data_IF_675959168100
#
_entry.id   IF_675959168100
#
_cell.length_a   1.000
_cell.length_b   1.000
_cell.length_c   1.000
_cell.angle_alpha   90.00
_cell.angle_beta   90.00
_cell.angle_gamma   90.00
#
_symmetry.space_group_name_H-M   'P 1'
#
loop_
_entity.id
_entity.type
_entity.pdbx_description
1 polymer ?
#
# COMPACT_ATOMS: atom_id res chain seq x y z
N UNK A 1 13.78 -0.90 28.28
CA UNK A 1 14.00 -1.00 26.65
C UNK A 1 12.59 -1.52 26.11
N UNK A 2 11.85 -1.01 25.39
CA UNK A 2 10.60 -1.20 24.65
C UNK A 2 11.14 -2.80 24.22
N UNK A 3 10.45 -4.02 24.11
CA UNK A 3 10.95 -5.34 23.62
C UNK A 3 10.58 -4.82 22.34
N UNK A 4 11.41 -5.52 21.63
CA UNK A 4 11.65 -5.73 19.65
C UNK A 4 10.82 -6.52 19.75
N UNK A 5 9.60 -5.63 18.37
CA UNK A 5 9.17 -6.78 17.04
C UNK A 5 9.98 -7.41 16.45
N UNK A 6 10.02 -9.18 16.52
CA UNK A 6 10.69 -9.79 15.90
C UNK A 6 9.46 -10.04 14.93
N UNK A 7 10.08 -9.45 13.59
CA UNK A 7 9.79 -9.51 11.78
C UNK A 7 9.99 -11.11 11.57
N UNK A 8 8.99 -11.83 11.22
CA UNK A 8 9.13 -12.74 9.97
C UNK A 8 8.77 -12.17 8.24
N UNK A 9 9.43 -12.59 7.16
CA UNK A 9 8.91 -12.13 6.04
C UNK A 9 8.50 -13.09 4.83
N UNK A 10 7.80 -13.59 5.19
CA UNK A 10 6.72 -14.32 4.09
C UNK A 10 7.36 -14.50 2.57
N UNK A 11 8.24 -15.00 1.65
CA UNK A 11 8.53 -14.33 0.08
C UNK A 11 9.68 -13.87 0.33
N UNK A 12 10.31 -13.85 -1.01
CA UNK A 12 11.48 -12.89 -1.28
C UNK A 12 12.09 -12.37 -2.43
N UNK A 13 10.99 -11.70 -2.90
CA UNK A 13 10.90 -11.09 -3.73
C UNK A 13 11.68 -9.73 -3.85
N UNK A 14 11.54 -8.67 -4.62
CA UNK A 14 12.08 -7.29 -4.29
C UNK A 14 11.71 -6.42 -3.51
N UNK A 15 10.41 -7.00 -3.26
CA UNK A 15 9.89 -6.00 -2.57
C UNK A 15 10.37 -6.64 -0.77
N UNK A 16 10.12 -7.76 -0.36
CA UNK A 16 10.72 -8.18 0.67
C UNK A 16 12.20 -7.56 0.86
N UNK A 17 12.64 -7.05 -0.15
CA UNK A 17 14.37 -7.27 0.08
C UNK A 17 14.47 -5.76 0.36
N UNK A 18 13.21 -4.56 0.21
CA UNK A 18 12.79 -3.16 -0.09
C UNK A 18 12.38 -3.03 2.10
N UNK A 19 11.34 -4.11 2.31
CA UNK A 19 11.05 -4.06 3.56
C UNK A 19 12.06 -4.46 4.37
N UNK A 20 12.90 -4.94 4.02
CA UNK A 20 14.08 -5.89 5.14
C UNK A 20 14.83 -4.46 5.24
N UNK A 21 15.35 -3.59 4.16
CA UNK A 21 16.17 -3.05 4.04
C UNK A 21 15.68 -1.65 4.96
N UNK A 22 14.40 -1.58 4.96
CA UNK A 22 13.41 -0.43 5.89
C UNK A 22 13.87 -1.05 7.68
N UNK A 23 13.48 -2.09 7.65
CA UNK A 23 14.01 -2.19 8.78
C UNK A 23 15.15 -2.26 9.60
N UNK A 24 15.76 -2.36 8.66
CA UNK A 24 17.27 -1.83 9.18
C UNK A 24 17.69 -0.48 9.99
N UNK A 25 16.85 0.41 9.80
CA UNK A 25 16.39 2.02 10.29
C UNK A 25 15.42 1.76 11.33
N UNK A 26 15.17 0.48 11.78
CA UNK A 26 13.55 0.36 12.86
C UNK A 26 14.55 0.00 14.02
N UNK A 27 14.68 0.88 15.06
CA UNK A 27 15.26 0.92 16.36
C UNK A 27 14.65 0.13 17.36
N UNK A 28 12.84 -0.33 17.20
CA UNK A 28 12.54 -1.65 18.07
C UNK A 28 11.59 -2.72 17.12
N UNK A 29 12.54 -2.64 16.34
CA UNK A 29 12.18 -4.16 15.44
C UNK A 29 13.83 -4.57 14.95
N UNK A 30 13.53 -6.23 14.85
CA UNK A 30 14.46 -6.77 14.04
C UNK A 30 13.95 -8.22 13.27
N UNK A 31 14.75 -8.14 11.89
CA UNK A 31 14.15 -9.40 11.35
C UNK A 31 15.03 -10.57 11.91
N UNK A 32 14.03 -11.58 11.66
CA UNK A 32 14.38 -12.75 12.97
C UNK A 32 14.04 -14.04 11.76
N UNK A 33 13.20 -14.40 10.76
CA UNK A 33 12.82 -15.18 10.19
C UNK A 33 12.64 -14.70 8.76
N UNK A 34 12.70 -15.83 7.69
CA UNK A 34 12.30 -15.97 6.47
C UNK A 34 11.85 -17.06 5.94
N UNK A 35 10.35 -17.15 5.18
CA UNK A 35 9.99 -18.13 5.01
C UNK A 35 10.26 -18.21 3.16
N UNK A 36 10.06 -19.05 2.03
CA UNK A 36 9.87 -18.99 0.87
C UNK A 36 9.46 -20.56 0.42
N UNK A 37 9.22 -20.91 -0.68
CA UNK A 37 8.76 -21.83 -1.10
C UNK A 37 9.93 -23.33 -1.74
N UNK A 38 11.54 -22.61 -1.25
CA UNK A 38 12.50 -23.28 -1.62
C UNK A 38 13.45 -22.71 -0.41
N UNK A 39 13.86 -23.69 0.08
CA UNK A 39 15.29 -23.61 1.09
C UNK A 39 16.26 -22.99 0.41
N UNK A 40 16.48 -22.94 -1.08
CA UNK A 40 17.44 -22.03 -1.63
C UNK A 40 17.33 -20.69 -1.44
N UNK A 41 16.18 -20.54 -2.12
CA UNK A 41 15.91 -18.85 -2.12
C UNK A 41 15.56 -18.28 -0.60
N UNK A 42 15.32 -19.19 0.63
CA UNK A 42 15.10 -18.73 1.71
C UNK A 42 16.78 -18.39 2.40
N UNK A 43 17.58 -19.54 2.06
CA UNK A 43 19.05 -19.03 2.25
C UNK A 43 20.03 -17.99 1.86
N UNK A 44 19.35 -17.69 0.18
CA UNK A 44 19.73 -16.62 -0.02
C UNK A 44 19.19 -15.42 0.30
N UNK A 45 18.16 -15.45 0.77
CA UNK A 45 17.72 -14.27 1.13
C UNK A 45 18.26 -13.80 2.59
N UNK A 46 18.35 -14.79 3.13
CA UNK A 46 18.76 -14.74 4.66
C UNK A 46 20.36 -14.68 5.13
N UNK A 47 21.01 -14.87 3.71
CA UNK A 47 22.25 -14.85 4.07
C UNK A 47 22.55 -13.41 3.64
N UNK A 48 21.96 -12.59 2.88
CA UNK A 48 21.91 -11.01 2.46
C UNK A 48 21.53 -10.65 3.46
N UNK A 49 20.55 -10.59 4.68
CA UNK A 49 20.23 -9.56 5.58
C UNK A 49 20.43 -10.36 7.06
N UNK A 50 21.36 -11.24 7.03
CA UNK A 50 22.08 -12.01 8.25
C UNK A 50 20.55 -12.45 9.00
N UNK A 51 19.43 -12.84 8.51
CA UNK A 51 18.03 -13.31 9.50
C UNK A 51 18.69 -14.62 9.84
N UNK A 52 18.52 -15.33 11.01
CA UNK A 52 19.04 -16.20 11.33
C UNK A 52 17.97 -17.40 11.20
N UNK A 53 16.97 -17.38 11.12
CA UNK A 53 15.97 -18.33 11.07
C UNK A 53 14.94 -18.34 9.27
N UNK A 54 15.30 -19.99 9.13
CA UNK A 54 15.02 -20.09 7.78
C UNK A 54 14.13 -20.96 7.02
N UNK A 55 13.01 -20.93 6.56
CA UNK A 55 12.29 -21.56 6.47
C UNK A 55 11.62 -22.10 4.89
N UNK A 56 11.59 -23.48 4.21
CA UNK A 56 11.33 -23.53 3.02
C UNK A 56 10.11 -23.69 2.84
N UNK A 57 9.14 -23.74 3.89
CA UNK A 57 7.95 -23.39 3.42
C UNK A 57 7.55 -22.04 4.35
N UNK A 58 5.61 -21.72 4.46
CA UNK A 58 5.07 -20.41 4.78
C UNK A 58 4.68 -21.29 6.16
N UNK A 59 3.80 -22.55 6.09
CA UNK A 59 3.85 -23.23 7.36
C UNK A 59 5.34 -23.67 8.34
N UNK A 60 5.90 -23.57 7.89
CA UNK A 60 7.23 -23.63 8.76
C UNK A 60 7.52 -22.16 9.38
N UNK A 61 7.23 -20.61 8.82
CA UNK A 61 7.46 -19.74 9.18
C UNK A 61 6.54 -19.68 10.20
N UNK A 62 4.91 -19.65 9.91
CA UNK A 62 3.90 -18.89 11.15
C UNK A 62 3.86 -19.42 11.83
N UNK A 63 4.85 -21.08 12.44
CA UNK A 63 5.11 -21.61 13.57
C UNK A 63 6.11 -21.47 13.95
N UNK A 64 7.17 -20.49 13.71
CA UNK A 64 8.22 -20.07 14.64
C UNK A 64 8.16 -19.39 15.86
N UNK A 65 8.10 -19.52 16.92
CA UNK A 65 8.08 -18.79 17.74
C UNK A 65 8.64 -17.76 18.38
N UNK A 66 9.47 -17.56 17.34
CA UNK A 66 10.63 -16.46 17.38
C UNK A 66 10.12 -15.58 16.91
N UNK A 67 8.51 -15.41 16.06
CA UNK A 67 8.05 -14.57 15.23
C UNK A 67 6.97 -13.88 15.84
N UNK A 68 7.22 -12.53 16.01
CA UNK A 68 5.45 -12.04 16.28
C UNK A 68 4.43 -11.13 15.28
N UNK A 69 5.52 -10.59 14.37
CA UNK A 69 4.49 -10.19 13.00
C UNK A 69 5.45 -10.83 11.66
N UNK A 70 4.61 -11.07 10.51
CA UNK A 70 4.75 -11.32 9.47
C UNK A 70 4.41 -10.50 8.52
N UNK A 71 5.45 -10.33 7.67
CA UNK A 71 5.40 -9.23 5.96
C UNK A 71 5.08 -10.20 4.89
N UNK A 72 3.80 -9.78 4.51
CA UNK A 72 3.48 -10.72 3.54
C UNK A 72 3.97 -9.79 2.42
N UNK A 73 4.58 -10.59 1.47
CA UNK A 73 5.35 -9.93 0.10
C UNK A 73 5.61 -10.70 -0.86
N UNK A 74 4.40 -11.82 -1.29
CA UNK A 74 4.14 -12.28 -2.31
C UNK A 74 3.27 -12.38 -3.35
N UNK A 75 2.94 -12.36 -4.55
CA UNK A 75 1.94 -11.67 -5.66
C UNK A 75 0.28 -11.58 -4.99
N UNK A 76 -0.10 -10.55 -5.72
CA UNK A 76 -1.40 -10.11 -4.87
C UNK A 76 -1.90 -11.05 -4.75
N UNK A 77 -2.70 -12.58 -6.24
CA UNK A 77 -3.58 -13.54 -6.18
C UNK A 77 -2.63 -14.16 -4.92
N UNK A 78 -1.89 -14.14 -3.74
CA UNK A 78 -1.96 -15.04 -2.54
C UNK A 78 -1.28 -14.48 -1.72
N UNK A 79 -2.23 -13.21 -1.74
CA UNK A 79 -2.22 -12.36 -0.17
C UNK A 79 -3.40 -12.86 0.70
N UNK A 80 -4.30 -13.12 0.35
CA UNK A 80 -5.51 -13.63 1.09
C UNK A 80 -5.01 -15.23 2.14
N UNK A 81 -4.46 -16.14 1.10
CA UNK A 81 -4.24 -17.33 1.66
C UNK A 81 -3.12 -17.58 2.56
N UNK A 82 -2.23 -16.37 2.73
CA UNK A 82 -1.04 -16.13 3.20
C UNK A 82 -1.19 -15.39 4.44
N UNK A 83 -2.36 -14.61 4.31
CA UNK A 83 -2.54 -13.92 5.22
C UNK A 83 -3.63 -14.72 5.75
N UNK A 84 -3.93 -15.26 5.64
CA UNK A 84 -5.34 -16.75 6.43
C UNK A 84 -4.23 -17.59 7.05
N UNK A 85 -3.00 -18.00 6.41
CA UNK A 85 -2.38 -18.73 7.08
C UNK A 85 -1.65 -18.24 8.54
N UNK A 86 -1.13 -17.23 8.14
CA UNK A 86 -0.51 -16.63 9.11
C UNK A 86 -1.43 -16.31 10.56
N UNK A 87 -2.37 -15.54 10.62
CA UNK A 87 -3.59 -14.99 11.59
C UNK A 87 -4.28 -16.36 12.37
N UNK A 88 -4.45 -17.65 11.10
CA UNK A 88 -4.70 -19.07 12.05
C UNK A 88 -3.69 -19.59 12.92
N UNK A 89 -2.38 -19.05 12.75
CA UNK A 89 -0.73 -19.10 13.69
C UNK A 89 -0.90 -18.53 14.77
N UNK A 90 -1.79 -17.13 14.53
CA UNK A 90 -1.88 -15.92 15.77
C UNK A 90 -0.24 -15.00 15.54
N UNK A 91 -0.42 -15.05 14.08
CA UNK A 91 0.45 -14.05 13.94
C UNK A 91 -0.20 -13.14 13.39
N UNK A 92 0.43 -11.54 14.04
CA UNK A 92 0.32 -10.48 13.46
C UNK A 92 0.64 -10.14 12.11
N UNK A 93 0.15 -9.86 11.33
CA UNK A 93 0.22 -9.53 9.73
C UNK A 93 0.01 -7.78 8.90
N UNK A 94 1.00 -7.80 8.43
CA UNK A 94 1.24 -6.80 7.66
C UNK A 94 1.13 -7.14 5.79
N UNK A 95 0.48 -7.03 5.42
CA UNK A 95 0.28 -7.32 3.99
C UNK A 95 0.07 -6.13 3.13
N UNK A 96 1.06 -6.92 2.08
CA UNK A 96 1.12 -6.06 1.15
C UNK A 96 0.26 -5.58 0.05
N UNK A 97 0.30 -4.22 -0.69
CA UNK A 97 -0.41 -3.27 -1.38
C UNK A 97 -0.52 -4.33 -2.69
N UNK A 98 -1.55 -4.19 -3.65
CA UNK A 98 -3.06 -4.15 -2.99
C UNK A 98 -3.37 -5.06 -1.81
N UNK A 99 -4.63 -5.19 -0.94
CA UNK A 99 -4.78 -5.28 0.12
C UNK A 99 -5.07 -7.21 -0.55
N UNK A 100 -5.77 -6.86 -1.30
CA UNK A 100 -6.57 -8.11 -1.84
C UNK A 100 -6.57 -8.29 -3.51
N UNK A 101 -7.14 -9.34 -3.92
CA UNK A 101 -7.50 -9.24 -5.74
C UNK A 101 -8.68 -8.26 -5.75
N UNK A 102 -10.06 -8.21 -4.67
CA UNK A 102 -10.74 -7.89 -4.48
C UNK A 102 -11.62 -7.58 -3.00
N UNK A 103 -12.38 -6.47 -2.98
CA UNK A 103 -13.36 -6.37 -1.39
C UNK A 103 -14.04 -7.87 -0.63
N UNK A 104 -14.46 -9.21 -1.39
CA UNK A 104 -14.48 -9.85 -0.65
C UNK A 104 -13.33 -11.16 -0.26
N UNK A 105 -11.85 -11.26 -0.55
CA UNK A 105 -10.91 -11.65 -0.36
C UNK A 105 -10.98 -10.52 0.73
N UNK A 106 -10.68 -9.40 0.80
CA UNK A 106 -10.17 -8.21 1.65
C UNK A 106 -11.21 -8.40 3.08
N UNK A 107 -12.42 -8.78 2.63
CA UNK A 107 -13.54 -8.82 4.06
C UNK A 107 -13.58 -10.37 4.86
N UNK A 108 -13.09 -11.06 3.57
CA UNK A 108 -12.51 -12.70 4.31
C UNK A 108 -11.09 -12.91 5.13
N UNK A 109 -9.76 -12.07 5.11
CA UNK A 109 -9.04 -11.16 5.78
C UNK A 109 -9.31 -10.87 7.00
N UNK A 110 -10.02 -9.66 6.87
CA UNK A 110 -10.22 -9.03 8.23
C UNK A 110 -11.16 -9.82 9.13
N UNK A 111 -12.28 -10.69 8.67
CA UNK A 111 -13.02 -11.53 9.63
C UNK A 111 -12.29 -12.50 10.24
N UNK A 112 -11.08 -12.94 9.36
CA UNK A 112 -10.34 -13.98 10.02
C UNK A 112 -9.28 -13.58 11.64
N UNK A 113 -8.87 -12.06 10.60
CA UNK A 113 -8.32 -10.94 12.12
C UNK A 113 -8.92 -10.95 13.51
N UNK A 114 -10.08 -10.55 13.38
CA UNK A 114 -11.03 -10.41 14.01
C UNK A 114 -11.24 -11.70 14.98
N UNK A 115 -11.78 -12.42 14.37
CA UNK A 115 -12.60 -13.86 14.92
C UNK A 115 -10.98 -14.37 15.46
N UNK A 116 -9.82 -14.44 15.55
CA UNK A 116 -8.79 -14.91 15.85
C UNK A 116 -7.75 -13.59 17.09
N UNK A 117 -8.53 -12.27 17.09
CA UNK A 117 -8.11 -11.56 17.78
C UNK A 117 -6.64 -10.97 17.74
N UNK A 118 -6.21 -11.33 16.27
CA UNK A 118 -5.10 -11.15 16.12
C UNK A 118 -4.76 -9.39 15.47
N UNK A 119 -3.80 -9.01 14.78
CA UNK A 119 -3.39 -7.69 14.30
C UNK A 119 -3.16 -7.72 12.92
N UNK A 120 -4.00 -6.95 12.17
CA UNK A 120 -4.12 -6.95 10.57
C UNK A 120 -3.83 -5.83 9.75
N UNK A 121 -2.72 -5.14 9.12
CA UNK A 121 -2.55 -4.04 8.20
C UNK A 121 -2.44 -4.29 7.29
N UNK A 122 -2.87 -2.99 5.96
CA UNK A 122 -2.63 -3.23 4.72
C UNK A 122 -1.41 -2.11 4.44
N UNK A 123 -0.15 -2.75 3.66
CA UNK A 123 0.97 -2.56 3.95
C UNK A 123 1.09 -0.78 3.08
N UNK A 124 -0.17 0.09 3.09
CA UNK A 124 -0.03 1.49 2.43
C UNK A 124 0.94 2.21 2.88
N UNK A 125 2.37 2.28 2.74
CA UNK A 125 3.17 2.27 3.41
C UNK A 125 3.25 4.43 3.19
N UNK A 126 3.04 4.57 2.04
CA UNK A 126 3.05 6.03 1.76
C UNK A 126 2.21 6.83 2.92
N UNK A 127 1.22 6.31 3.46
CA UNK A 127 0.72 6.96 4.56
C UNK A 127 1.40 7.18 5.57
N UNK A 128 2.44 7.00 6.15
CA UNK A 128 3.21 6.90 7.30
C UNK A 128 4.26 8.03 7.00
N UNK A 129 4.65 8.07 5.37
CA UNK A 129 5.97 9.28 5.24
C UNK A 129 5.75 10.67 5.96
N UNK A 130 6.33 11.02 6.43
CA UNK A 130 6.24 13.04 6.67
C UNK A 130 5.50 13.49 6.20
N UNK A 131 5.72 13.51 4.45
CA UNK A 131 5.43 14.30 3.62
C UNK A 131 3.81 14.07 3.83
N UNK A 132 3.14 13.04 3.93
CA UNK A 132 1.76 12.42 4.10
C UNK A 132 0.98 13.14 5.07
N UNK A 133 2.02 12.55 6.21
CA UNK A 133 1.37 12.90 7.88
C UNK A 133 1.01 14.58 7.76
N UNK A 134 2.11 15.37 7.01
CA UNK A 134 2.22 16.72 7.52
C UNK A 134 0.88 17.16 6.40
N UNK A 135 0.70 16.31 5.06
CA UNK A 135 -0.40 16.90 4.31
C UNK A 135 -1.73 17.10 5.18
N UNK A 136 -1.96 15.55 6.00
CA UNK A 136 -3.26 15.38 6.82
C UNK A 136 -3.28 16.44 7.67
N UNK A 137 -2.27 16.55 8.60
CA UNK A 137 -2.29 17.62 9.02
C UNK A 137 -2.78 19.22 8.38
N UNK A 138 -1.92 19.76 7.41
CA UNK A 138 -1.79 20.98 6.79
C UNK A 138 -4.05 21.07 6.77
N UNK A 139 -4.33 19.37 5.92
CA UNK A 139 -6.11 19.38 5.53
C UNK A 139 -6.81 19.88 6.79
N UNK A 140 -6.37 18.97 8.28
CA UNK A 140 -6.83 19.44 9.29
C UNK A 140 -6.85 20.57 9.80
N UNK A 141 -5.92 21.16 9.74
CA UNK A 141 -5.57 22.47 10.27
C UNK A 141 -6.34 23.39 9.43
N UNK A 142 -6.86 23.60 8.02
CA UNK A 142 -7.57 24.17 7.16
C UNK A 142 -6.33 25.06 6.65
N UNK A 143 -5.50 24.65 6.71
CA UNK A 143 -4.31 25.47 5.88
C UNK A 143 -4.64 25.91 4.31
N UNK A 144 -5.46 25.25 3.46
CA UNK A 144 -5.62 25.95 2.25
C UNK A 144 -7.46 25.69 2.36
N UNK A 145 -8.08 26.36 3.30
CA UNK A 145 -9.67 25.93 3.80
C UNK A 145 -10.24 24.45 2.83
N UNK A 146 -11.56 25.08 2.54
CA UNK A 146 -12.48 23.40 2.22
C UNK A 146 -11.73 22.98 0.91
N UNK A 147 -11.16 21.70 1.05
CA UNK A 147 -10.79 20.96 -0.12
C UNK A 147 -11.84 20.72 -0.99
N UNK A 148 -11.35 20.93 -2.56
CA UNK A 148 -12.21 20.81 -3.59
C UNK A 148 -11.77 19.81 -4.46
N UNK A 149 -10.62 19.55 -4.98
CA UNK A 149 -10.43 18.62 -5.87
C UNK A 149 -9.00 17.94 -5.35
N UNK A 150 -8.92 16.98 -5.74
CA UNK A 150 -7.32 16.49 -5.80
C UNK A 150 -7.37 16.31 -7.73
N UNK A 151 -5.86 15.88 -7.92
CA UNK A 151 -5.45 15.51 -9.44
C UNK A 151 -4.29 14.44 -8.91
N UNK A 152 -3.63 13.86 -8.77
CA UNK A 152 -2.92 12.35 -8.96
C UNK A 152 -2.39 11.88 -10.06
N UNK A 153 -1.64 11.34 -10.20
CA UNK A 153 -1.36 10.23 -11.11
C UNK A 153 0.01 9.45 -10.70
N UNK A 154 0.00 8.23 -11.52
CA UNK A 154 0.89 7.46 -10.97
C UNK A 154 1.17 6.63 -12.35
N UNK A 155 2.49 7.07 -13.20
CA UNK A 155 2.68 6.18 -14.34
C UNK A 155 3.77 6.01 -14.65
N UNK A 156 4.48 4.83 -15.28
CA UNK A 156 5.97 4.37 -15.98
C UNK A 156 6.01 3.71 -16.75
N UNK A 157 6.93 4.11 -17.32
CA UNK A 157 6.72 2.98 -18.69
C UNK A 157 7.70 1.62 -18.94
N UNK A 158 6.85 0.69 -18.87
CA UNK A 158 7.72 -0.56 -19.30
C UNK A 158 7.58 -1.11 -20.75
N UNK A 159 8.16 -2.41 -20.97
CA UNK A 159 7.86 -2.93 -22.56
C UNK A 159 7.06 -4.22 -21.60
N UNK A 160 6.20 -4.59 -22.91
CA UNK A 160 5.38 -5.45 -23.04
C UNK A 160 6.26 -7.00 -22.81
N UNK A 161 5.91 -7.36 -21.59
CA UNK A 161 6.49 -8.91 -21.36
C UNK A 161 5.57 -10.10 -20.76
N UNK A 162 4.59 -10.58 -21.37
CA UNK A 162 3.41 -11.22 -20.58
C UNK A 162 3.74 -11.78 -19.63
N UNK A 163 5.20 -12.77 -19.50
CA UNK A 163 5.09 -13.31 -18.48
C UNK A 163 5.77 -13.18 -17.37
N UNK A 164 5.94 -11.41 -17.67
CA UNK A 164 6.58 -10.77 -16.14
C UNK A 164 4.94 -10.52 -15.68
N UNK A 165 5.12 -10.28 -13.61
CA UNK A 165 3.89 -10.26 -13.03
C UNK A 165 2.69 -8.73 -13.26
N UNK A 166 3.76 -8.25 -14.24
CA UNK A 166 3.01 -6.52 -14.51
C UNK A 166 1.70 -6.89 -15.73
N UNK A 167 2.08 -8.03 -16.50
CA UNK A 167 1.19 -8.43 -17.62
C UNK A 167 0.48 -9.81 -17.22
N UNK A 168 0.99 -10.19 -16.17
CA UNK A 168 0.16 -11.45 -16.19
C UNK A 168 -0.87 -11.71 -15.59
N UNK A 169 -2.10 -11.83 -15.65
CA UNK A 169 -3.45 -11.93 -15.04
C UNK A 169 -3.59 -12.88 -14.33
N UNK A 170 -2.70 -13.97 -14.21
CA UNK A 170 -2.84 -14.80 -13.32
C UNK A 170 -2.17 -14.64 -11.80
N UNK A 171 -1.26 -13.21 -11.85
CA UNK A 171 -0.48 -12.44 -10.90
C UNK A 171 -1.18 -11.73 -10.25
N UNK A 172 -2.26 -10.71 -11.28
CA UNK A 172 -2.82 -9.95 -11.01
C UNK A 172 -2.15 -8.40 -11.42
N UNK A 173 -1.48 -8.77 -12.69
CA UNK A 173 -0.81 -7.74 -13.33
C UNK A 173 -2.11 -6.28 -13.77
N UNK A 174 -1.49 -5.42 -14.26
CA UNK A 174 -2.68 -4.31 -14.44
C UNK A 174 -1.83 -3.19 -13.73
N UNK A 175 -1.89 -2.04 -14.74
CA UNK A 175 -1.88 -1.07 -13.89
C UNK A 175 -2.84 -0.28 -12.79
N UNK A 176 -3.78 -0.83 -12.49
CA UNK A 176 -5.14 -0.43 -11.35
C UNK A 176 -4.55 -0.77 -10.10
N UNK A 177 -3.95 -2.26 -10.23
CA UNK A 177 -3.49 -3.26 -8.63
C UNK A 177 -2.50 -2.70 -7.95
N UNK A 178 -1.46 -2.57 -9.70
CA UNK A 178 0.18 -2.09 -9.27
C UNK A 178 0.18 -1.06 -8.58
N UNK A 179 0.25 0.39 -9.43
CA UNK A 179 -0.05 1.55 -9.14
C UNK A 179 -1.13 2.52 -9.31
N UNK A 180 -1.91 2.31 -9.48
CA UNK A 180 -3.53 2.72 -9.68
C UNK A 180 -3.95 2.86 -8.02
N UNK A 181 -3.48 1.62 -6.93
CA UNK A 181 -3.89 1.74 -6.02
C UNK A 181 -3.62 2.93 -4.68
N UNK A 182 -2.60 3.49 -5.50
CA UNK A 182 -1.80 4.86 -4.53
C UNK A 182 -2.75 6.22 -4.67
N UNK A 183 -3.12 6.39 -5.94
CA UNK A 183 -3.80 7.35 -6.02
C UNK A 183 -5.33 7.55 -5.68
N UNK A 184 -5.84 6.03 -5.93
CA UNK A 184 -7.29 5.73 -5.55
C UNK A 184 -7.18 5.91 -3.75
N UNK A 185 -5.76 5.49 -2.97
CA UNK A 185 -5.63 5.26 -1.58
C UNK A 185 -5.63 6.81 -1.08
N UNK A 186 -4.80 8.07 -2.40
CA UNK A 186 -4.51 9.24 -1.69
C UNK A 186 -6.05 9.81 -1.70
N UNK A 187 -6.84 9.58 -2.48
CA UNK A 187 -8.02 9.94 -2.59
C UNK A 187 -9.21 9.74 -1.54
N UNK A 188 -9.03 8.46 -1.46
CA UNK A 188 -9.69 7.86 -0.14
C UNK A 188 -9.11 8.52 1.21
N UNK A 189 -8.49 8.65 1.60
CA UNK A 189 -7.57 9.47 2.84
C UNK A 189 -8.09 11.30 2.85
N UNK A 190 -8.32 11.23 1.75
CA UNK A 190 -8.61 12.59 1.53
C UNK A 190 -10.02 13.34 1.89
N UNK A 191 -11.18 12.33 0.87
CA UNK A 191 -12.02 12.96 0.68
C UNK A 191 -13.14 11.04 1.41
N UNK A 192 -12.65 10.34 1.35
CA UNK A 192 -13.28 8.69 2.06
C UNK A 192 -14.00 7.97 0.07
N UNK A 193 -14.63 7.82 0.41
CA UNK A 193 -15.75 6.86 -0.11
C UNK A 193 -16.09 7.30 -1.39
N UNK A 194 -15.87 7.33 -2.71
CA UNK A 194 -16.54 8.32 -3.95
C UNK A 194 -18.13 7.73 -4.12
N UNK A 195 -18.75 8.46 -4.13
CA UNK A 195 -20.63 7.98 -4.44
C UNK A 195 -20.43 8.17 -6.03
N UNK A 196 -19.75 8.77 -7.25
CA UNK A 196 -19.83 8.70 -8.72
C UNK A 196 -18.20 8.29 -8.92
N UNK A 197 -18.15 7.52 -10.04
CA UNK A 197 -17.14 6.72 -10.45
C UNK A 197 -16.93 6.91 -12.16
N UNK A 198 -16.32 7.57 -12.67
CA UNK A 198 -16.19 7.17 -14.07
C UNK A 198 -15.20 7.03 -14.28
N UNK A 199 -14.55 5.94 -15.60
CA UNK A 199 -13.49 5.51 -15.59
C UNK A 199 -13.15 4.96 -17.02
N UNK A 200 -12.26 5.14 -17.76
CA UNK A 200 -11.74 4.73 -19.36
C UNK A 200 -10.59 3.99 -18.71
N UNK A 201 -10.29 2.74 -19.37
CA UNK A 201 -8.72 1.90 -19.46
C UNK A 201 -8.70 1.89 -20.89
N UNK A 202 -7.31 1.85 -21.49
CA UNK A 202 -6.69 0.69 -21.97
C UNK A 202 -6.34 -0.74 -21.47
N UNK A 203 -6.93 -1.75 -22.41
CA UNK A 203 -6.76 -3.26 -22.08
C UNK A 203 -5.86 -3.61 -22.95
N UNK A 204 -4.83 -4.30 -22.60
CA UNK A 204 -3.67 -4.75 -23.17
C UNK A 204 -3.79 -5.93 -23.74
N UNK A 205 -2.74 -6.49 -24.68
CA UNK A 205 -3.07 -7.71 -24.96
C UNK A 205 -3.51 -9.11 -24.37
N UNK A 206 -2.59 -8.68 -23.03
CA UNK A 206 -2.90 -9.87 -22.26
C UNK A 206 -4.50 -9.77 -21.39
N UNK A 207 -5.00 -8.81 -21.56
CA UNK A 207 -6.28 -8.46 -21.08
C UNK A 207 -6.16 -7.96 -20.06
N UNK A 208 -5.15 -7.52 -19.07
CA UNK A 208 -5.17 -6.73 -18.41
C UNK A 208 -4.98 -4.92 -18.60
N UNK A 209 -5.12 -3.72 -17.85
CA UNK A 209 -5.34 -2.47 -18.06
C UNK A 209 -3.54 -2.05 -17.60
N UNK A 210 -3.13 -1.29 -18.99
CA UNK A 210 -2.05 -0.75 -19.44
C UNK A 210 -1.93 0.49 -19.16
N UNK A 211 -2.89 1.38 -18.95
CA UNK A 211 -3.48 2.57 -18.61
C UNK A 211 -4.33 2.97 -18.29
N UNK A 212 -4.75 3.99 -17.36
CA UNK A 212 -6.42 4.35 -16.90
C UNK A 212 -6.46 5.83 -16.56
N UNK A 213 -7.88 6.12 -16.52
CA UNK A 213 -7.91 7.11 -15.87
C UNK A 213 -9.56 7.47 -15.03
N UNK A 214 -9.31 8.11 -14.39
CA UNK A 214 -10.34 7.98 -13.53
C UNK A 214 -10.91 9.08 -12.91
N UNK A 215 -12.29 9.39 -12.27
CA UNK A 215 -12.95 10.61 -12.07
C UNK A 215 -14.12 10.09 -10.96
N UNK A 216 -13.65 10.68 -9.77
CA UNK A 216 -14.40 10.51 -8.41
C UNK A 216 -15.56 11.66 -8.15
N UNK A 217 -16.24 11.46 -7.70
CA UNK A 217 -17.49 12.83 -7.36
C UNK A 217 -17.78 12.02 -6.12
N UNK A 218 -17.88 12.97 -5.37
CA UNK A 218 -18.25 13.16 -3.19
C UNK A 218 -19.42 14.03 -3.00
N UNK A 219 -20.10 13.85 -2.26
CA UNK A 219 -21.30 14.02 -2.06
C UNK A 219 -21.41 15.78 -1.62
N UNK A 220 -20.46 16.02 -1.68
CA UNK A 220 -20.26 17.72 -1.35
C UNK A 220 -19.75 18.85 -2.54
N UNK A 221 -20.10 17.90 -4.39
CA UNK A 221 -19.52 18.57 -5.13
C UNK A 221 -17.77 18.59 -4.90
N UNK A 222 -16.97 17.72 -4.67
CA UNK A 222 -15.47 17.40 -4.38
C UNK A 222 -15.02 16.73 -5.65
N UNK A 223 -14.29 16.72 -6.39
CA UNK A 223 -13.73 15.86 -7.51
C UNK A 223 -12.55 15.32 -7.25
N UNK A 224 -12.29 13.92 -7.40
CA UNK A 224 -10.65 13.80 -7.68
C UNK A 224 -10.72 13.21 -9.49
N UNK A 225 -9.44 13.66 -9.62
CA UNK A 225 -9.15 13.23 -10.92
C UNK A 225 -8.12 12.27 -11.14
N UNK A 226 -7.73 11.18 -11.61
CA UNK A 226 -6.64 10.06 -11.05
C UNK A 226 -6.51 9.65 -12.23
N UNK A 227 -5.13 9.42 -12.86
CA UNK A 227 -4.31 8.32 -13.81
C UNK A 227 -3.37 7.38 -13.36
N UNK A 228 -3.53 6.64 -14.25
CA UNK A 228 -2.22 5.41 -13.75
C UNK A 228 -1.76 4.73 -15.22
N UNK A 229 -0.55 4.31 -15.03
CA UNK A 229 -0.07 3.64 -16.52
C UNK A 229 1.30 2.99 -16.21
N UNK A 230 0.93 1.69 -17.13
CA UNK A 230 2.70 0.83 -17.00
C UNK A 230 3.37 0.58 -18.24
N UNK A 231 2.94 1.54 -19.24
CA UNK A 231 3.09 1.99 -20.62
C UNK A 231 4.04 3.65 -20.89
N UNK A 232 3.91 4.40 -20.05
CA UNK A 232 3.69 5.73 -20.37
C UNK A 232 4.27 6.13 -19.02
N UNK A 233 5.37 6.83 -19.06
CA UNK A 233 5.89 7.78 -17.70
C UNK A 233 5.25 8.77 -17.68
N UNK A 234 4.33 9.61 -16.44
CA UNK A 234 3.45 10.55 -16.17
C UNK A 234 4.09 11.71 -15.41
N UNK A 235 3.79 12.64 -14.78
CA UNK A 235 4.18 13.43 -14.21
C UNK A 235 5.06 12.99 -12.48
N UNK A 236 3.66 11.90 -12.35
CA UNK A 236 3.54 11.49 -10.92
C UNK A 236 3.60 12.35 -9.75
N UNK A 237 2.93 12.53 -9.71
CA UNK A 237 2.49 14.77 -9.01
C UNK A 237 0.89 14.55 -8.46
N UNK A 238 0.60 15.12 -7.41
CA UNK A 238 -0.39 15.12 -6.64
C UNK A 238 -0.76 16.30 -6.27
N UNK A 239 -1.26 17.22 -6.64
CA UNK A 239 -2.31 18.53 -6.26
C UNK A 239 -3.54 18.56 -5.32
N UNK A 240 -3.78 18.84 -3.95
CA UNK A 240 -4.50 19.34 -3.32
C UNK A 240 -5.60 20.49 -3.33
N UNK A 241 -6.60 20.65 -4.15
CA UNK A 241 -6.73 22.09 -3.73
C UNK A 241 -7.61 22.62 -3.38
N UNK A 242 -8.12 23.69 -2.55
CA UNK A 242 -8.60 24.46 -1.80
C UNK A 242 -9.17 25.07 -1.80
N UNK A 243 -9.89 26.15 -1.34
CA UNK A 243 -10.91 26.76 -1.32
C UNK A 243 -9.67 28.06 -1.01
N UNK A 244 -8.78 28.16 -0.34
CA UNK A 244 -7.61 29.00 0.38
C UNK A 244 -6.36 28.88 0.04
N UNK A 245 -6.34 27.52 -1.13
CA UNK A 245 -4.91 27.45 -1.64
C UNK A 245 -4.42 26.06 -2.19
N UNK A 246 -3.64 25.51 -2.11
CA UNK A 246 -2.94 24.18 -2.66
C UNK A 246 -1.82 23.64 -2.16
N UNK A 247 -1.69 22.46 -1.94
CA UNK A 247 -0.66 21.63 -1.31
C UNK A 247 -0.31 21.25 -2.44
N UNK A 248 1.30 21.02 -2.94
CA UNK A 248 1.64 20.03 -4.51
C UNK A 248 2.52 19.34 -3.62
N UNK A 249 2.75 18.02 -3.96
CA UNK A 249 3.51 16.54 -3.55
C UNK A 249 3.84 16.46 -4.83
N UNK A 250 5.65 16.76 -4.82
CA UNK A 250 6.11 16.55 -6.08
C UNK A 250 6.34 15.40 -6.50
N UNK A 251 7.03 15.30 -7.77
CA UNK A 251 7.57 14.11 -8.33
C UNK A 251 7.86 12.98 -7.82
N UNK A 252 7.36 11.50 -7.72
CA UNK A 252 7.07 10.61 -7.05
C UNK A 252 6.79 10.58 -5.87
N UNK A 253 5.33 11.70 -6.04
CA UNK A 253 4.27 11.63 -4.58
C UNK A 253 4.24 10.78 -3.75
N UNK A 254 4.12 9.70 -4.10
CA UNK A 254 4.03 8.72 -3.29
C UNK A 254 5.24 8.07 -2.16
N UNK A 255 6.00 8.60 -2.62
CA UNK A 255 7.44 8.71 -1.86
C UNK A 255 8.00 9.67 -1.67
N UNK A 256 7.40 11.24 -1.92
CA UNK A 256 8.31 12.44 -1.78
C UNK A 256 8.50 12.53 -0.15
N UNK A 257 9.47 13.74 -0.29
CA UNK A 257 10.23 14.22 1.06
C UNK A 257 10.12 15.68 1.24
N UNK A 258 8.78 16.08 -0.40
CA UNK A 258 8.75 17.44 -0.29
C UNK A 258 7.64 18.05 -0.43
N UNK A 259 7.32 19.35 0.20
CA UNK A 259 5.52 19.59 -0.66
C UNK A 259 5.81 21.39 -0.97
N UNK A 260 5.15 21.62 -1.64
CA UNK A 260 4.99 23.18 -1.79
C UNK A 260 3.17 23.26 -1.42
N UNK A 261 3.12 24.32 -0.68
CA UNK A 261 1.73 25.03 -0.24
C UNK A 261 1.83 26.38 -0.45
N UNK A 262 0.71 26.53 -1.27
CA UNK A 262 0.40 28.02 -1.69
C UNK A 262 -0.73 28.36 -0.72
N UNK A 263 -0.80 29.21 -0.24
CA UNK A 263 -2.02 29.77 0.36
C UNK A 263 -2.24 31.40 -0.65
N UNK A 264 -3.43 31.30 -0.80
CA UNK A 264 -3.95 32.66 -1.64
C UNK A 264 -3.68 34.13 -1.04
N UNK A 265 -2.54 35.03 -1.31
CA UNK A 265 -2.04 36.03 -0.66
C UNK A 265 -0.92 36.08 -0.28
N UNK A 266 -0.17 34.94 -0.04
CA UNK A 266 1.00 34.50 0.60
C UNK A 266 1.82 34.06 -0.86
N UNK A 267 3.02 34.20 -0.01
CA UNK A 267 4.45 33.39 -1.06
C UNK A 267 4.24 32.06 -0.86
N UNK A 268 4.75 31.44 -1.58
CA UNK A 268 4.87 29.85 -0.99
C UNK A 268 5.35 29.26 -0.67
N UNK A 269 5.69 28.21 0.21
CA UNK A 269 6.46 27.87 1.02
C UNK A 269 6.46 26.62 0.76
N UNK A 270 7.73 26.11 0.92
CA UNK A 270 8.63 24.87 0.53
C UNK A 270 8.70 23.85 1.68
N UNK A 271 8.46 22.94 1.28
CA UNK A 271 8.33 22.11 3.30
C UNK A 271 9.26 20.77 2.67
N UNK A 272 10.64 20.74 3.10
CA UNK A 272 11.59 19.58 3.12
C UNK A 272 11.54 18.79 4.62
N UNK A 273 10.98 17.40 4.05
CA UNK A 273 10.21 16.38 4.97
C UNK A 273 10.85 15.12 5.16
N UNK A 274 12.71 14.79 4.88
CA UNK A 274 13.31 14.10 4.81
C UNK A 274 12.62 12.62 5.79
N UNK A 275 12.69 11.39 5.18
CA UNK A 275 13.00 10.55 6.09
C UNK A 275 13.65 9.19 6.06
N UNK A 276 14.37 8.73 6.95
CA UNK A 276 15.28 7.76 6.69
C UNK A 276 14.98 6.67 6.40
N UNK A 277 16.05 6.19 5.99
CA UNK A 277 16.09 4.58 4.99
C UNK A 277 15.45 4.82 3.80
N UNK A 278 14.35 4.10 3.51
CA UNK A 278 13.60 4.06 2.11
C UNK A 278 12.06 3.91 2.19
N UNK A 279 11.26 4.22 3.41
CA UNK A 279 10.14 4.81 3.90
C UNK A 279 9.24 3.65 4.43
N UNK A 280 9.57 2.28 4.33
CA UNK A 280 9.09 1.08 4.86
C UNK A 280 8.99 1.14 6.11
N UNK A 281 10.71 1.85 6.63
CA UNK A 281 10.37 2.03 7.81
C UNK A 281 9.18 2.20 8.81
N UNK A 282 8.70 3.42 8.48
CA UNK A 282 7.33 4.13 9.69
C UNK A 282 6.11 3.09 9.10
N UNK A 283 5.62 2.25 8.06
CA UNK A 283 4.25 1.36 8.40
C UNK A 283 5.00 0.04 9.04
N UNK A 284 6.17 -0.35 9.45
CA UNK A 284 6.80 -1.14 10.12
C UNK A 284 6.54 -0.51 11.86
N UNK A 285 7.14 0.52 12.01
CA UNK A 285 7.11 1.34 12.81
C UNK A 285 5.47 1.57 14.09
N UNK A 286 4.54 1.81 13.00
CA UNK A 286 3.08 1.80 13.09
C UNK A 286 2.73 0.32 13.45
N UNK A 287 3.33 -0.86 13.14
CA UNK A 287 2.31 -2.01 13.27
C UNK A 287 3.29 -2.86 14.52
N UNK A 288 4.24 -2.06 15.03
CA UNK A 288 5.39 -2.17 16.47
C UNK A 288 4.29 -0.96 17.62
N UNK A 289 4.04 0.33 17.31
CA UNK A 289 2.92 0.75 18.22
C UNK A 289 2.06 0.16 18.39
N UNK A 290 0.79 -0.55 17.14
CA UNK A 290 0.06 -0.63 17.09
C UNK A 290 -0.03 -2.18 18.25
N UNK A 291 0.52 -3.15 18.41
CA UNK A 291 1.17 -4.02 18.68
C UNK A 291 1.08 -4.00 20.48
N UNK A 292 2.25 -3.20 20.63
CA UNK A 292 2.18 -3.07 22.12
C UNK A 292 1.28 -1.94 22.90
N UNK A 293 0.26 -1.16 22.12
CA UNK A 293 -0.91 -0.72 22.22
C UNK A 293 -2.10 -1.79 22.77
N UNK A 294 -1.88 -3.22 21.94
CA UNK A 294 -3.30 -3.76 21.82
C UNK A 294 -4.21 -3.56 21.12
N UNK A 295 -3.60 -2.75 20.03
CA UNK A 295 -4.58 -2.67 18.80
C UNK A 295 -4.60 -3.48 17.86
N UNK A 296 -5.91 -4.17 17.07
CA UNK A 296 -5.75 -5.17 16.16
C UNK A 296 -6.18 -4.55 14.48
N UNK A 297 -5.83 -3.14 14.51
CA UNK A 297 -6.16 -2.63 13.39
C UNK A 297 -5.08 -1.00 13.54
N UNK A 298 -4.45 -0.59 12.51
CA UNK A 298 -4.06 0.82 13.19
C UNK A 298 -5.04 1.85 12.46
N UNK A 299 -5.04 2.65 13.43
CA UNK A 299 -6.24 4.17 13.10
C UNK A 299 -5.38 4.58 12.03
N UNK A 300 -4.79 4.60 11.18
CA UNK A 300 -3.95 5.72 10.23
C UNK A 300 -4.79 5.03 8.79
N UNK A 301 -4.79 3.77 8.84
CA UNK A 301 -4.81 2.47 7.99
C UNK A 301 -6.23 1.47 8.43
N UNK A 302 -7.15 1.76 8.76
CA UNK A 302 -8.41 0.95 9.77
C UNK A 302 -8.90 0.29 8.44
N UNK A 303 -9.73 -1.35 8.69
CA UNK A 303 -9.93 -2.04 7.64
C UNK A 303 -11.04 -1.27 7.15
N UNK A 304 -11.97 -0.68 7.82
CA UNK A 304 -13.05 -0.07 6.70
C UNK A 304 -12.49 1.04 5.62
N UNK A 305 -11.76 1.53 5.58
CA UNK A 305 -10.90 2.24 4.64
C UNK A 305 -10.01 0.80 3.49
N UNK A 306 -9.58 0.10 4.23
CA UNK A 306 -8.85 -0.65 3.18
C UNK A 306 -9.88 -1.37 2.40
N UNK A 307 -11.42 -1.84 2.75
CA UNK A 307 -12.31 -2.21 1.92
C UNK A 307 -12.95 -1.37 1.52
N UNK A 308 -12.71 -0.30 1.76
CA UNK A 308 -13.49 0.90 0.85
C UNK A 308 -12.55 1.22 -0.41
N UNK A 309 -11.16 1.26 -0.10
CA UNK A 309 -10.70 1.22 -1.12
C UNK A 309 -10.37 -0.57 -2.50
N UNK A 310 -10.94 -1.20 -1.81
CA UNK A 310 -11.03 -2.37 -2.24
C UNK A 310 -12.54 -2.43 -3.50
N UNK A 311 -13.52 -1.99 -2.45
CA UNK A 311 -14.97 -2.01 -3.43
C UNK A 311 -15.06 -0.60 -4.52
N UNK A 312 -14.03 0.50 -4.20
CA UNK A 312 -13.24 1.44 -5.05
C UNK A 312 -12.89 0.88 -6.75
N UNK A 313 -12.18 0.24 -6.16
CA UNK A 313 -11.32 -0.60 -7.10
C UNK A 313 -11.82 -1.78 -7.73
N UNK A 314 -12.78 -2.47 -7.48
CA UNK A 314 -14.21 -3.43 -8.26
C UNK A 314 -14.95 -2.41 -8.86
N UNK A 315 -15.39 -1.45 -8.57
CA UNK A 315 -16.56 -0.83 -8.94
C UNK A 315 -15.65 -0.26 -10.52
N UNK A 316 -14.23 0.01 -9.98
CA UNK A 316 -13.92 0.71 -11.84
C UNK A 316 -13.09 -0.42 -12.22
N UNK A 317 -12.92 -1.38 -11.87
CA UNK A 317 -12.20 -3.12 -12.73
C UNK A 317 -14.00 -3.00 -13.73
N UNK A 318 -15.15 -3.06 -12.76
CA UNK A 318 -16.89 -3.34 -13.36
C UNK A 318 -17.08 -2.69 -14.72
N UNK A 319 -16.61 -1.10 -14.44
CA UNK A 319 -17.04 -0.55 -15.85
C UNK A 319 -16.22 -0.95 -16.84
N UNK A 320 -14.89 -1.46 -16.39
CA UNK A 320 -13.80 -1.96 -17.64
C UNK A 320 -14.08 -3.43 -18.22
N UNK A 321 -15.60 -4.10 -17.25
CA UNK A 321 -14.99 -5.87 -17.82
C UNK A 321 -14.14 -6.51 -17.43
N UNK A 322 -12.68 -6.08 -16.72
CA UNK A 322 -12.04 -6.45 -16.27
C UNK A 322 -11.84 -7.58 -15.53
N UNK A 323 -12.21 -9.06 -15.27
CA UNK A 323 -11.93 -9.80 -14.56
C UNK A 323 -10.58 -10.55 -14.26
N UNK A 324 -10.32 -11.16 -13.33
CA UNK A 324 -8.95 -12.35 -13.19
C UNK A 324 -9.30 -13.48 -13.35
N UNK A 325 -8.22 -14.16 -13.69
CA UNK A 325 -8.51 -15.31 -13.76
C UNK A 325 -9.16 -16.58 -12.44
N UNK A 326 -9.01 -15.83 -11.80
CA UNK A 326 -8.59 -16.61 -10.22
C UNK A 326 -10.35 -16.03 -8.97
N UNK A 327 -10.92 -15.28 -9.95
CA UNK A 327 -12.19 -14.51 -9.49
C UNK A 327 -13.36 -15.62 -9.64
#
# INVERSE_FOLDING_TARGET
MTEKIRWGILGTGNIAHQFATGLKSLTDGELVAVGSRSQEAADKFAAEFNVPNRHASYESLVHDPQVDAIYISTPHPFHKENTLLCLQAGKAVLCEKPFAMNVHEGEAMIEAARTHGVFLMEAMWTRYLPAIVKVRQLIADGAIGDVRMLTADFGFRTDVKPQHRLFDPNLGGGALLDVGVYPVALASMIFGEPERIVSMADIGQTGIDEQAAMIFGYGQGQLALLSTAIRTTTPQEAVISGTGGQIRLHSQWWRCSRLTVSVNGKPDEVLELPYEGNGYTHEAAEVGRCLRAGELESPVMPHAETLSILRTMDQIREQWNLKYPME
#
